data_IF_548740219061
#
_entry.id   IF_548740219061
#
_cell.length_a   1.000
_cell.length_b   1.000
_cell.length_c   1.000
_cell.angle_alpha   90.00
_cell.angle_beta   90.00
_cell.angle_gamma   90.00
#
_symmetry.space_group_name_H-M   'P 1'
#
loop_
_entity.id
_entity.type
_entity.pdbx_description
1 polymer ?
#
# COMPACT_ATOMS: atom_id res chain seq x y z
N UNK A 1 -48.46 -34.34 -2.13
CA UNK A 1 -49.19 -34.37 -0.37
C UNK A 1 -48.03 -35.30 0.33
N UNK A 2 -47.50 -34.78 1.53
CA UNK A 2 -45.96 -35.45 2.09
C UNK A 2 -45.43 -36.04 1.65
N UNK A 3 -43.82 -36.42 2.15
CA UNK A 3 -43.36 -36.22 3.62
C UNK A 3 -42.05 -36.95 2.98
N UNK A 4 -40.95 -36.24 3.16
CA UNK A 4 -39.77 -35.79 4.40
C UNK A 4 -38.96 -36.96 4.46
N UNK A 5 -37.63 -36.63 5.17
CA UNK A 5 -36.67 -37.56 6.04
C UNK A 5 -35.65 -38.18 5.05
N UNK A 6 -34.67 -38.06 4.76
CA UNK A 6 -33.07 -37.61 5.49
C UNK A 6 -32.49 -38.65 6.69
N UNK A 7 -31.55 -39.82 5.90
CA UNK A 7 -29.98 -40.26 6.86
C UNK A 7 -28.99 -40.12 5.70
N UNK A 8 -27.84 -40.21 5.35
CA UNK A 8 -26.91 -39.68 6.59
C UNK A 8 -26.13 -40.86 6.60
N UNK A 9 -24.43 -41.17 6.90
CA UNK A 9 -23.66 -41.82 7.63
C UNK A 9 -23.14 -43.37 6.23
N UNK A 10 -21.70 -43.88 6.57
CA UNK A 10 -20.60 -42.96 6.65
C UNK A 10 -19.34 -44.24 6.57
N UNK A 11 -17.85 -44.11 6.78
CA UNK A 11 -16.83 -45.14 6.76
C UNK A 11 -16.38 -45.88 5.85
N UNK A 12 -14.90 -46.49 5.46
CA UNK A 12 -14.32 -46.74 6.33
C UNK A 12 -13.21 -47.61 5.71
N UNK A 13 -11.47 -47.98 6.20
CA UNK A 13 -10.51 -47.35 6.37
C UNK A 13 -9.11 -48.26 6.07
N UNK A 14 -7.83 -47.42 5.70
CA UNK A 14 -6.56 -47.82 5.88
C UNK A 14 -5.97 -46.53 5.28
N UNK A 15 -4.09 -46.44 6.01
CA UNK A 15 -3.49 -47.01 6.57
C UNK A 15 -2.58 -47.85 5.92
N UNK A 16 -1.31 -47.58 6.34
CA UNK A 16 -0.41 -46.98 7.03
C UNK A 16 0.84 -46.28 6.47
N UNK A 17 1.28 -45.72 7.25
CA UNK A 17 1.85 -44.61 7.83
C UNK A 17 3.36 -45.19 8.72
N UNK A 18 4.05 -44.02 8.86
CA UNK A 18 5.13 -43.84 9.94
C UNK A 18 5.36 -42.25 10.54
N UNK A 19 5.27 -42.01 11.90
CA UNK A 19 5.08 -41.37 12.30
C UNK A 19 6.56 -40.12 13.20
N UNK A 20 6.50 -39.10 13.01
CA UNK A 20 7.73 -38.55 13.54
C UNK A 20 6.92 -37.41 14.69
N UNK A 21 7.18 -37.27 16.34
CA UNK A 21 6.07 -36.88 17.10
C UNK A 21 5.96 -35.36 17.21
N UNK A 22 5.13 -34.68 16.68
CA UNK A 22 4.79 -33.05 16.59
C UNK A 22 4.64 -32.96 17.93
N UNK A 23 5.51 -31.86 18.59
CA UNK A 23 4.90 -31.87 20.13
C UNK A 23 3.61 -30.89 20.31
N UNK A 24 2.78 -31.38 21.20
CA UNK A 24 1.24 -30.84 21.39
C UNK A 24 1.60 -29.30 21.85
N UNK A 25 2.44 -28.48 20.56
CA UNK A 25 1.64 -27.02 21.44
C UNK A 25 0.26 -26.74 21.21
N UNK A 26 -0.11 -25.74 22.01
CA UNK A 26 -1.10 -25.17 21.79
C UNK A 26 -1.63 -24.93 20.58
N UNK A 27 -2.56 -24.80 19.66
CA UNK A 27 -3.21 -24.24 18.68
C UNK A 27 -3.84 -23.14 19.22
N UNK A 28 -2.96 -21.94 20.05
CA UNK A 28 -3.53 -20.36 19.29
C UNK A 28 -4.31 -20.34 18.11
N UNK A 29 -5.22 -19.11 18.01
CA UNK A 29 -5.97 -18.73 16.95
C UNK A 29 -4.23 -17.71 16.89
N UNK A 30 -3.71 -18.30 14.92
CA UNK A 30 -2.29 -17.62 14.74
C UNK A 30 -2.26 -16.12 14.86
N UNK A 31 -1.44 -15.65 15.39
CA UNK A 31 -1.15 -14.43 15.08
C UNK A 31 -1.55 -13.62 13.91
N UNK A 32 -2.02 -12.55 13.72
CA UNK A 32 -2.51 -11.99 12.72
C UNK A 32 -1.64 -12.01 11.67
N UNK A 33 -1.18 -12.53 10.80
CA UNK A 33 -0.02 -12.08 9.94
C UNK A 33 -0.15 -11.06 9.39
N UNK A 34 1.00 -10.00 9.67
CA UNK A 34 1.09 -8.87 9.71
C UNK A 34 1.68 -8.83 7.77
N UNK A 35 0.48 -8.66 7.10
CA UNK A 35 0.49 -8.87 5.94
C UNK A 35 1.53 -7.89 5.37
N UNK A 36 2.01 -8.18 3.85
CA UNK A 36 3.23 -7.45 2.95
C UNK A 36 2.85 -5.89 3.45
N UNK A 37 4.04 -4.93 4.06
CA UNK A 37 4.27 -3.98 4.30
C UNK A 37 3.68 -2.81 3.01
N UNK A 38 2.26 -2.84 3.12
CA UNK A 38 1.36 -1.49 1.88
C UNK A 38 2.70 -0.91 1.52
N UNK A 39 3.07 -0.18 2.12
CA UNK A 39 4.15 1.30 1.71
C UNK A 39 5.07 1.19 0.69
N UNK A 40 5.62 -0.16 0.26
CA UNK A 40 6.31 -1.09 -0.66
C UNK A 40 5.60 -0.79 -2.00
N UNK A 41 4.01 -0.98 -1.94
CA UNK A 41 2.82 -1.46 -2.87
C UNK A 41 2.74 0.10 -3.20
N UNK A 42 3.29 1.11 -3.56
CA UNK A 42 2.52 2.52 -3.60
C UNK A 42 4.10 3.04 -5.03
N UNK A 43 2.47 3.91 -5.56
CA UNK A 43 3.64 4.46 -7.19
C UNK A 43 4.19 5.48 -6.34
N UNK A 44 5.17 5.94 -6.33
CA UNK A 44 5.90 7.01 -6.24
C UNK A 44 5.84 8.49 -7.24
N UNK A 45 5.00 9.06 -7.00
CA UNK A 45 4.47 10.18 -7.62
C UNK A 45 5.26 11.36 -7.28
N UNK A 46 5.64 12.31 -7.61
CA UNK A 46 6.38 13.47 -7.24
C UNK A 46 5.69 14.53 -6.33
N UNK A 47 5.00 14.95 -6.57
CA UNK A 47 3.13 15.49 -6.36
C UNK A 47 2.68 14.86 -4.92
N UNK A 48 2.85 15.71 -3.84
CA UNK A 48 2.44 15.47 -2.44
C UNK A 48 0.81 15.88 -2.66
N UNK A 49 -0.04 15.50 -3.42
CA UNK A 49 -1.52 15.09 -3.51
C UNK A 49 -2.21 13.68 -2.98
N UNK A 50 -3.23 14.03 -2.20
CA UNK A 50 -3.68 12.88 -1.87
C UNK A 50 -4.14 11.78 -2.67
N UNK A 51 -3.66 11.38 -4.21
CA UNK A 51 -4.19 10.55 -5.22
C UNK A 51 -2.72 9.75 -5.69
N UNK A 52 -2.28 9.37 -4.26
CA UNK A 52 -1.07 7.68 -4.60
C UNK A 52 -1.65 6.48 -5.29
N UNK A 53 -1.77 6.40 -6.39
CA UNK A 53 -1.97 5.09 -7.07
C UNK A 53 -0.73 3.90 -6.40
N UNK A 54 -1.64 2.77 -5.83
CA UNK A 54 -1.31 1.64 -5.33
C UNK A 54 -0.84 0.64 -6.74
N UNK A 55 -0.18 -0.23 -6.68
CA UNK A 55 0.64 -1.19 -8.02
C UNK A 55 -0.46 -2.18 -7.58
N UNK A 56 -1.33 -2.43 -6.80
CA UNK A 56 -2.61 -2.90 -6.47
C UNK A 56 -4.04 -2.37 -7.47
N UNK A 57 -4.14 -1.12 -7.66
CA UNK A 57 -4.93 -0.39 -8.40
C UNK A 57 -5.57 -0.65 -9.54
N UNK A 58 -3.89 -1.23 -10.48
CA UNK A 58 -3.74 -1.96 -11.41
C UNK A 58 -4.15 -3.09 -11.56
N UNK A 59 -4.39 -3.61 -11.24
CA UNK A 59 -5.24 -4.92 -11.08
C UNK A 59 -4.75 -5.94 -12.16
N UNK A 60 -2.98 -5.68 -12.20
CA UNK A 60 -3.11 -6.93 -13.37
C UNK A 60 -2.99 -8.06 -13.67
N UNK A 61 -3.72 -8.35 -14.79
CA UNK A 61 -4.33 -9.27 -15.27
C UNK A 61 -3.26 -10.09 -16.15
N UNK A 62 -2.86 -11.32 -16.14
CA UNK A 62 -2.08 -12.02 -17.69
C UNK A 62 -0.73 -11.79 -16.83
N UNK A 63 0.34 -12.34 -17.36
CA UNK A 63 1.68 -12.35 -17.00
C UNK A 63 2.43 -11.14 -17.43
N UNK A 64 1.65 -10.09 -17.20
CA UNK A 64 3.00 -8.73 -17.59
C UNK A 64 4.80 -8.98 -17.28
N UNK A 65 5.39 -8.52 -18.48
CA UNK A 65 6.51 -9.06 -18.56
C UNK A 65 7.26 -7.09 -18.30
N UNK A 66 6.55 -6.44 -19.12
CA UNK A 66 6.79 -4.97 -18.68
C UNK A 66 5.71 -4.54 -18.68
N UNK A 67 5.27 -2.88 -18.43
CA UNK A 67 4.82 -1.91 -18.10
C UNK A 67 5.33 -0.86 -18.54
N UNK A 68 4.73 0.27 -19.43
CA UNK A 68 5.46 1.26 -19.63
C UNK A 68 4.14 2.51 -19.59
N UNK A 69 4.64 3.77 -18.16
CA UNK A 69 3.58 4.39 -17.64
C UNK A 69 3.81 5.84 -18.68
N UNK A 70 3.46 6.69 -18.95
CA UNK A 70 3.99 8.03 -18.99
C UNK A 70 2.55 9.12 -18.80
N UNK A 71 3.26 9.75 -17.65
CA UNK A 71 2.18 11.03 -17.00
C UNK A 71 2.57 12.39 -17.53
N UNK A 72 1.31 13.05 -17.98
CA UNK A 72 1.61 14.08 -18.26
C UNK A 72 0.61 15.31 -17.62
N UNK A 73 1.26 16.05 -16.46
CA UNK A 73 1.41 17.11 -15.54
C UNK A 73 1.01 18.29 -16.79
N UNK A 74 -0.68 18.39 -16.67
CA UNK A 74 -1.07 19.98 -17.55
C UNK A 74 -0.85 21.11 -17.25
N UNK A 75 -0.47 21.71 -16.10
CA UNK A 75 -1.08 22.61 -15.10
C UNK A 75 -0.20 23.74 -14.97
N UNK A 76 1.03 23.70 -16.19
CA UNK A 76 2.13 25.19 -16.33
C UNK A 76 2.99 24.85 -17.19
N UNK A 77 2.86 25.72 -18.23
CA UNK A 77 3.57 26.05 -19.36
C UNK A 77 3.47 25.16 -21.03
N UNK A 78 3.37 25.77 -22.02
CA UNK A 78 2.82 24.47 -23.45
C UNK A 78 4.30 23.34 -23.32
N UNK A 79 5.31 23.73 -22.98
CA UNK A 79 6.18 22.65 -22.78
C UNK A 79 5.96 21.24 -22.20
N UNK A 80 4.96 20.36 -22.82
CA UNK A 80 4.49 19.23 -22.08
C UNK A 80 5.46 18.11 -21.16
N UNK A 81 5.86 18.46 -20.41
CA UNK A 81 7.22 17.90 -19.09
C UNK A 81 6.09 16.57 -19.02
N UNK A 82 6.25 15.39 -19.44
CA UNK A 82 6.55 14.04 -19.51
C UNK A 82 7.15 13.43 -18.57
N UNK A 83 6.66 12.69 -17.15
CA UNK A 83 7.55 11.46 -16.73
C UNK A 83 7.29 10.36 -17.44
N UNK A 84 8.05 9.24 -17.63
CA UNK A 84 8.07 7.85 -17.68
C UNK A 84 8.16 6.71 -17.13
N UNK A 85 8.09 6.24 -16.66
CA UNK A 85 7.95 5.04 -15.79
C UNK A 85 8.10 3.68 -16.06
N UNK A 86 9.34 3.11 -16.54
CA UNK A 86 9.19 1.27 -16.86
C UNK A 86 9.36 0.50 -15.79
N UNK A 87 8.57 -0.37 -15.30
CA UNK A 87 8.88 -1.15 -14.79
C UNK A 87 8.75 -2.84 -15.35
N UNK A 88 9.68 -3.53 -15.02
CA UNK A 88 9.99 -5.43 -15.38
C UNK A 88 9.56 -5.79 -13.88
N UNK A 89 8.90 -6.90 -14.56
CA UNK A 89 8.81 -7.57 -13.48
C UNK A 89 9.48 -9.71 -13.79
N UNK A 90 9.70 -10.27 -12.98
CA UNK A 90 10.15 -11.69 -13.02
C UNK A 90 8.58 -12.33 -13.88
N UNK A 91 8.73 -13.72 -13.91
CA UNK A 91 7.94 -15.02 -14.20
C UNK A 91 6.51 -15.17 -13.05
N UNK A 92 7.31 -14.48 -11.83
CA UNK A 92 6.01 -14.75 -10.68
C UNK A 92 5.08 -13.78 -10.47
N UNK A 93 5.42 -12.47 -11.63
CA UNK A 93 4.78 -11.21 -11.38
C UNK A 93 5.25 -10.12 -10.06
N UNK A 94 6.32 -10.67 -9.64
CA UNK A 94 6.86 -9.85 -8.71
C UNK A 94 7.83 -8.63 -9.44
N UNK A 95 7.32 -7.38 -8.95
CA UNK A 95 8.21 -6.27 -9.71
C UNK A 95 10.20 -6.41 -9.41
N UNK A 96 10.67 -6.40 -10.48
CA UNK A 96 12.29 -6.75 -10.51
C UNK A 96 12.67 -5.89 -10.63
N UNK A 97 12.66 -4.64 -11.37
CA UNK A 97 12.80 -3.37 -11.24
C UNK A 97 12.04 -2.10 -11.86
N UNK A 98 11.85 -0.96 -11.38
CA UNK A 98 11.70 0.20 -11.93
C UNK A 98 12.48 1.29 -12.71
N UNK A 99 12.64 2.47 -13.47
CA UNK A 99 12.83 3.26 -13.68
C UNK A 99 12.20 4.77 -14.21
N UNK A 100 12.63 5.39 -13.24
CA UNK A 100 11.77 7.14 -13.67
C UNK A 100 12.64 7.86 -14.29
N UNK A 101 12.44 7.98 -15.97
CA UNK A 101 12.61 9.17 -16.72
C UNK A 101 12.09 10.72 -16.20
N UNK A 102 12.64 11.37 -15.22
CA UNK A 102 11.92 12.76 -15.39
C UNK A 102 12.61 13.77 -15.77
N UNK A 103 13.17 15.14 -15.11
CA UNK A 103 13.75 16.03 -15.93
C UNK A 103 14.88 16.52 -15.25
N UNK A 104 15.04 15.56 -14.03
CA UNK A 104 16.91 14.89 -13.46
C UNK A 104 17.33 13.99 -14.88
N UNK A 105 18.45 14.73 -15.31
CA UNK A 105 18.96 14.11 -16.52
C UNK A 105 19.78 13.12 -16.18
N UNK A 106 19.75 12.22 -15.05
CA UNK A 106 20.27 11.18 -14.73
C UNK A 106 18.43 10.32 -14.89
N UNK A 107 18.19 8.97 -15.22
CA UNK A 107 17.00 8.16 -14.71
C UNK A 107 16.89 7.54 -13.60
N UNK A 108 16.11 7.36 -12.62
CA UNK A 108 16.36 6.91 -10.97
C UNK A 108 15.77 5.70 -11.48
N UNK A 109 16.51 4.63 -11.17
CA UNK A 109 16.35 2.91 -11.64
C UNK A 109 16.04 2.96 -9.62
N UNK A 110 15.33 1.67 -9.56
CA UNK A 110 15.03 0.37 -8.03
C UNK A 110 15.26 -0.50 -8.68
N UNK A 111 16.21 -1.53 -8.46
CA UNK A 111 15.63 -2.92 -7.99
C UNK A 111 15.77 -3.63 -7.15
N UNK A 112 14.90 -4.70 -7.16
CA UNK A 112 13.85 -5.37 -5.91
C UNK A 112 14.97 -6.72 -5.73
N UNK A 113 15.05 -7.12 -4.87
CA UNK A 113 15.67 -8.57 -4.46
C UNK A 113 14.85 -8.96 -3.65
N UNK A 114 14.67 -10.33 -3.67
CA UNK A 114 13.68 -11.05 -3.33
C UNK A 114 14.58 -12.35 -2.68
N UNK A 115 14.08 -13.12 -1.78
CA UNK A 115 14.18 -14.57 -0.48
C UNK A 115 14.04 -15.71 -1.27
N UNK A 116 14.50 -16.68 -1.29
CA UNK A 116 13.36 -17.92 -2.41
C UNK A 116 11.98 -18.19 -1.94
N UNK A 117 12.02 -17.68 -0.51
CA UNK A 117 10.71 -17.40 0.08
C UNK A 117 9.33 -16.39 -0.55
N UNK A 118 9.93 -15.66 -1.37
CA UNK A 118 9.74 -14.74 -1.90
C UNK A 118 9.18 -13.38 -1.12
N UNK A 119 9.73 -13.16 0.08
CA UNK A 119 10.01 -11.86 0.58
C UNK A 119 10.82 -11.07 0.16
N UNK A 120 10.93 -9.55 0.41
CA UNK A 120 11.66 -8.82 -0.09
C UNK A 120 13.33 -8.23 0.63
N UNK A 121 13.79 -8.80 0.49
CA UNK A 121 15.37 -8.56 1.03
C UNK A 121 15.94 -7.36 0.84
N UNK A 122 16.56 -6.54 -0.28
CA UNK A 122 16.48 -5.48 -0.41
C UNK A 122 16.19 -4.34 -1.98
N UNK A 123 15.85 -3.57 -1.46
CA UNK A 123 15.30 -2.42 -2.54
C UNK A 123 16.84 -1.51 -2.64
N UNK A 124 17.29 -1.28 -4.42
CA UNK A 124 18.85 -0.69 -4.62
C UNK A 124 18.14 0.44 -5.74
N UNK A 125 18.91 1.81 -5.49
CA UNK A 125 18.71 2.77 -6.35
C UNK A 125 20.02 2.32 -7.35
N UNK A 126 19.53 2.49 -8.35
CA UNK A 126 20.80 2.97 -9.57
C UNK A 126 20.60 3.83 -10.66
N UNK A 127 21.74 4.09 -11.06
CA UNK A 127 21.89 5.60 -12.13
C UNK A 127 21.41 4.75 -13.55
N UNK A 128 20.27 5.37 -14.35
CA UNK A 128 20.58 4.86 -15.49
C UNK A 128 21.72 5.84 -16.49
N UNK A 129 22.57 5.31 -17.70
CA UNK A 129 23.39 6.20 -18.13
C UNK A 129 23.33 5.83 -19.45
N UNK A 130 23.56 6.78 -20.26
CA UNK A 130 23.91 6.77 -21.88
C UNK A 130 23.19 5.88 -22.83
N UNK A 131 21.61 5.37 -22.33
CA UNK A 131 20.31 5.54 -22.93
C UNK A 131 20.74 3.99 -24.28
N UNK A 132 21.18 3.07 -23.76
CA UNK A 132 21.26 1.98 -24.65
C UNK A 132 20.83 1.04 -24.38
N UNK A 133 19.79 0.28 -24.77
CA UNK A 133 18.86 -0.68 -24.54
C UNK A 133 19.60 -2.30 -24.62
N UNK A 134 20.67 -2.16 -24.94
CA UNK A 134 21.35 -3.34 -25.21
C UNK A 134 22.10 -3.89 -23.81
N UNK A 135 21.93 -4.74 -23.42
CA UNK A 135 23.04 -5.60 -22.58
C UNK A 135 22.17 -5.38 -21.07
N UNK A 136 20.90 -5.50 -20.46
CA UNK A 136 20.33 -5.67 -18.92
C UNK A 136 21.92 -6.40 -17.72
N UNK A 137 22.53 -7.27 -18.47
CA UNK A 137 23.57 -7.91 -17.74
C UNK A 137 24.94 -7.84 -17.22
N UNK A 138 25.07 -6.81 -17.98
CA UNK A 138 26.21 -5.79 -17.24
C UNK A 138 26.29 -4.92 -15.93
N UNK A 139 24.85 -4.61 -16.01
CA UNK A 139 24.30 -3.33 -15.15
C UNK A 139 24.76 -3.66 -13.42
N UNK A 140 25.28 -4.75 -13.24
CA UNK A 140 25.27 -5.49 -11.87
C UNK A 140 27.18 -4.64 -11.57
N UNK A 141 27.65 -4.31 -12.36
CA UNK A 141 29.29 -4.15 -12.19
C UNK A 141 29.21 -2.62 -11.80
N UNK A 142 28.68 -1.62 -12.72
CA UNK A 142 29.17 -0.34 -12.89
C UNK A 142 28.67 0.47 -11.76
N UNK A 143 27.55 0.30 -11.46
CA UNK A 143 27.34 1.52 -10.21
C UNK A 143 26.41 0.46 -8.85
N UNK A 144 26.91 0.21 -8.08
CA UNK A 144 26.61 -0.64 -6.81
C UNK A 144 27.21 0.90 -6.02
N UNK A 145 26.06 1.88 -6.11
CA UNK A 145 25.16 2.80 -4.87
C UNK A 145 25.32 2.05 -3.66
N UNK A 146 25.88 2.02 -2.89
CA UNK A 146 25.55 1.24 -1.37
C UNK A 146 24.56 2.40 -1.00
N UNK A 147 24.62 3.17 -1.33
CA UNK A 147 23.67 4.38 -0.56
C UNK A 147 22.29 4.59 -1.60
N UNK A 148 21.21 5.27 -0.87
CA UNK A 148 19.90 5.26 -1.49
C UNK A 148 19.38 3.64 -1.41
N UNK A 149 19.56 2.86 -0.60
CA UNK A 149 19.42 1.54 -0.75
C UNK A 149 18.38 1.23 0.50
N UNK A 150 17.91 0.46 0.78
CA UNK A 150 16.82 -0.10 1.41
C UNK A 150 17.02 -1.81 2.09
N UNK A 151 17.48 -1.95 3.49
CA UNK A 151 17.58 -3.67 3.74
C UNK A 151 16.00 -3.75 4.75
N UNK A 152 15.57 -5.33 4.11
CA UNK A 152 14.85 -5.51 4.87
C UNK A 152 15.24 -6.58 5.57
N UNK A 153 14.80 -7.01 7.26
CA UNK A 153 15.47 -7.92 8.45
C UNK A 153 14.08 -8.81 8.70
N UNK A 154 13.98 -9.90 8.71
CA UNK A 154 13.47 -10.78 9.06
C UNK A 154 13.64 -11.55 10.54
N UNK A 155 12.80 -11.72 10.99
CA UNK A 155 13.10 -13.49 12.37
C UNK A 155 12.97 -14.45 11.56
N UNK A 156 13.07 -15.58 12.50
CA UNK A 156 13.07 -17.40 12.12
C UNK A 156 11.31 -17.29 11.69
N UNK A 157 10.43 -16.32 12.44
CA UNK A 157 9.36 -17.02 11.90
C UNK A 157 8.51 -16.19 10.72
N UNK A 158 9.21 -15.11 10.29
CA UNK A 158 9.52 -14.41 8.91
C UNK A 158 8.85 -13.13 8.97
N UNK A 159 8.44 -12.69 10.49
CA UNK A 159 7.82 -11.16 10.87
C UNK A 159 9.34 -9.97 10.46
N UNK A 160 9.01 -8.77 9.52
CA UNK A 160 9.40 -8.10 9.68
C UNK A 160 10.10 -7.35 10.77
N UNK A 161 11.47 -7.47 11.81
CA UNK A 161 11.73 -6.72 12.53
C UNK A 161 12.66 -5.33 12.25
N UNK A 162 12.76 -5.27 11.28
CA UNK A 162 13.90 -4.32 10.75
C UNK A 162 13.78 -3.61 8.93
N UNK A 163 13.84 -2.54 9.02
CA UNK A 163 14.60 -1.96 7.60
C UNK A 163 15.18 -0.75 8.34
N UNK A 164 16.49 -0.73 7.08
CA UNK A 164 17.67 0.17 7.54
C UNK A 164 17.59 0.66 6.21
N UNK A 165 17.36 1.78 5.96
CA UNK A 165 17.43 3.07 4.80
C UNK A 165 19.22 3.46 5.17
N UNK A 166 19.83 3.87 3.51
CA UNK A 166 21.10 4.21 3.63
C UNK A 166 21.25 5.41 2.52
N UNK A 167 21.84 6.70 3.09
CA UNK A 167 22.00 7.68 2.28
C UNK A 167 23.05 7.55 1.28
N UNK A 168 23.51 8.50 0.23
CA UNK A 168 24.17 8.90 -1.02
C UNK A 168 25.66 7.69 -0.50
N UNK A 169 26.20 7.92 0.38
CA UNK A 169 27.73 7.22 0.77
C UNK A 169 28.00 6.15 1.62
N UNK A 170 26.88 5.60 1.87
CA UNK A 170 26.13 4.01 2.32
C UNK A 170 25.91 4.17 3.81
N UNK A 171 26.32 5.44 4.20
CA UNK A 171 25.75 4.78 5.75
C UNK A 171 24.57 4.96 6.31
N UNK A 172 24.05 4.31 7.60
CA UNK A 172 22.73 4.43 7.84
C UNK A 172 21.96 5.43 8.08
N UNK A 173 20.68 6.43 7.18
CA UNK A 173 21.20 7.59 7.99
C UNK A 173 19.37 7.41 8.94
N UNK A 174 18.75 6.15 8.85
CA UNK A 174 17.37 5.89 9.04
C UNK A 174 17.02 4.21 9.44
N UNK A 175 16.84 3.72 10.21
CA UNK A 175 15.63 2.74 10.77
C UNK A 175 14.46 2.66 11.06
N UNK A 176 13.64 1.80 10.52
CA UNK A 176 12.71 1.36 11.54
C UNK A 176 12.77 -0.23 12.04
N UNK A 177 12.47 0.01 13.37
CA UNK A 177 12.97 -1.20 14.32
C UNK A 177 11.19 -1.73 14.66
N UNK A 178 10.80 -2.49 14.54
CA UNK A 178 9.28 -3.37 14.74
C UNK A 178 9.98 -4.03 15.97
N UNK A 179 8.67 -3.97 17.06
CA UNK A 179 8.47 -5.04 17.78
C UNK A 179 7.31 -5.83 18.25
N UNK A 180 6.56 -6.96 18.14
CA UNK A 180 5.66 -7.36 18.22
C UNK A 180 5.40 -7.52 19.67
N UNK A 181 4.27 -7.38 20.15
CA UNK A 181 3.68 -8.35 21.07
C UNK A 181 3.34 -9.87 21.09
N UNK A 182 3.94 -10.59 22.22
CA UNK A 182 3.71 -11.79 22.08
C UNK A 182 2.35 -12.51 22.39
N UNK A 183 1.39 -11.64 21.65
CA UNK A 183 -0.30 -12.11 21.05
C UNK A 183 -0.24 -12.38 20.17
N UNK A 184 0.71 -11.23 18.78
CA UNK A 184 0.58 -10.94 17.53
C UNK A 184 -0.03 -9.45 17.78
N UNK A 185 -0.90 -9.26 18.50
CA UNK A 185 -2.34 -8.43 17.91
C UNK A 185 -1.74 -6.53 18.21
N UNK A 186 -0.10 -6.26 18.68
CA UNK A 186 0.23 -5.32 18.29
C UNK A 186 1.27 -4.71 17.97
N UNK A 187 2.09 -3.93 17.39
CA UNK A 187 3.39 -3.31 16.61
C UNK A 187 3.61 -2.26 17.14
N UNK A 188 4.66 -2.00 17.74
CA UNK A 188 5.45 -0.89 18.21
C UNK A 188 6.68 -0.48 16.84
N UNK A 189 6.70 0.43 16.20
CA UNK A 189 7.76 1.03 15.06
C UNK A 189 8.46 2.26 15.80
N UNK A 190 9.64 1.82 16.23
CA UNK A 190 10.68 2.72 16.60
C UNK A 190 11.12 3.37 15.14
N UNK A 191 11.54 4.60 15.30
CA UNK A 191 12.21 5.36 13.80
C UNK A 191 13.47 5.70 14.59
N UNK A 192 14.99 6.01 14.41
CA UNK A 192 16.06 5.83 14.76
C UNK A 192 16.61 6.73 13.60
N UNK A 193 17.24 7.43 13.49
CA UNK A 193 18.40 7.87 13.25
C UNK A 193 19.72 7.81 14.13
N UNK A 194 20.82 7.74 13.24
CA UNK A 194 21.89 8.07 14.07
C UNK A 194 22.47 9.82 15.01
N UNK A 195 21.99 10.19 14.49
CA UNK A 195 21.80 11.55 15.11
C UNK A 195 20.64 11.91 16.42
N UNK A 196 19.59 11.07 16.33
CA UNK A 196 18.33 11.31 17.15
C UNK A 196 17.35 10.16 16.89
N UNK A 197 16.73 9.67 17.93
CA UNK A 197 15.47 9.29 18.33
C UNK A 197 14.63 9.71 18.12
N UNK A 198 13.62 9.50 17.11
CA UNK A 198 12.72 10.68 16.43
C UNK A 198 11.41 9.94 16.75
N UNK A 199 10.57 9.92 17.45
CA UNK A 199 8.95 8.95 17.20
C UNK A 199 9.10 7.61 17.18
N UNK A 200 8.17 7.16 18.05
CA UNK A 200 7.37 5.90 18.61
C UNK A 200 6.26 5.88 17.66
N UNK A 201 5.82 4.95 17.24
CA UNK A 201 4.32 4.72 16.36
C UNK A 201 3.59 3.04 17.24
N UNK A 202 2.36 3.33 17.87
CA UNK A 202 1.76 2.07 18.04
C UNK A 202 0.64 1.79 17.35
N UNK A 203 0.89 0.25 16.99
CA UNK A 203 -0.36 0.10 15.97
C UNK A 203 -1.24 -1.29 16.82
N UNK A 204 -2.20 -0.86 17.36
CA UNK A 204 -2.89 -1.92 17.97
C UNK A 204 -4.12 -2.57 16.73
N UNK A 205 -5.00 -3.99 17.17
CA UNK A 205 -5.29 -5.05 16.27
C UNK A 205 -6.02 -5.26 17.00
N UNK A 206 -7.04 -5.64 16.20
CA UNK A 206 -8.40 -6.91 17.29
C UNK A 206 -8.14 -8.15 16.63
N UNK A 207 -8.78 -9.29 17.33
CA UNK A 207 -8.97 -10.91 16.69
C UNK A 207 -8.95 -10.93 15.51
N UNK A 208 -9.76 -9.91 14.90
CA UNK A 208 -9.99 -10.21 12.99
C UNK A 208 -8.73 -9.65 12.76
N UNK A 209 -7.68 -9.41 13.14
CA UNK A 209 -6.47 -8.35 12.16
C UNK A 209 -7.09 -7.24 12.02
N UNK A 210 -8.09 -6.69 12.27
CA UNK A 210 -8.13 -4.87 11.39
C UNK A 210 -8.13 -3.81 13.15
N UNK A 211 -7.78 -2.74 12.60
CA UNK A 211 -6.81 -1.71 13.69
C UNK A 211 -7.94 -1.69 14.60
N UNK A 212 -7.46 -1.29 15.39
CA UNK A 212 -8.20 -1.05 16.95
C UNK A 212 -8.14 0.07 17.19
N UNK A 213 -6.62 0.67 17.31
CA UNK A 213 -6.12 1.84 17.66
C UNK A 213 -4.60 2.30 16.99
N UNK A 214 -4.28 3.75 17.07
CA UNK A 214 -2.70 3.86 16.86
C UNK A 214 -2.28 4.88 18.03
N UNK A 215 -1.20 5.23 19.07
CA UNK A 215 -0.30 5.44 19.50
C UNK A 215 0.67 6.15 19.01
N UNK A 216 1.09 7.69 18.74
CA UNK A 216 2.16 8.29 18.41
C UNK A 216 2.60 9.22 18.99
N UNK A 217 3.59 9.21 19.31
CA UNK A 217 4.94 9.84 20.01
C UNK A 217 5.39 11.18 19.63
N UNK A 218 5.29 12.18 20.66
CA UNK A 218 5.79 13.22 19.99
C UNK A 218 7.24 13.77 20.16
N UNK A 219 7.69 14.53 19.74
CA UNK A 219 9.55 15.53 20.37
C UNK A 219 9.44 15.59 21.45
N UNK A 220 8.64 15.89 22.68
CA UNK A 220 8.37 15.60 24.01
C UNK A 220 8.69 14.25 24.55
N UNK A 221 8.81 12.90 23.52
CA UNK A 221 8.92 11.50 24.10
C UNK A 221 7.06 11.44 24.76
N UNK A 222 6.14 11.83 24.37
CA UNK A 222 5.08 11.53 24.86
C UNK A 222 4.11 10.91 23.92
N UNK A 223 3.10 9.89 24.44
CA UNK A 223 2.43 9.95 23.26
C UNK A 223 1.20 11.13 23.24
N UNK A 224 1.20 11.84 22.59
CA UNK A 224 0.43 12.91 22.37
C UNK A 224 -0.71 12.88 21.13
N UNK A 225 -0.40 12.03 20.10
CA UNK A 225 -1.72 11.31 19.28
C UNK A 225 -1.93 10.61 19.50
N UNK A 226 -3.58 9.88 20.18
CA UNK A 226 -4.47 9.10 19.84
C UNK A 226 -5.14 8.46 19.13
N UNK A 227 -5.61 7.50 18.08
CA UNK A 227 -6.66 7.36 17.53
C UNK A 227 -7.58 5.94 17.91
N UNK A 228 -8.43 6.03 18.14
CA UNK A 228 -9.32 4.56 18.14
C UNK A 228 -10.23 4.47 17.26
N UNK A 229 -10.26 2.92 17.08
CA UNK A 229 -11.28 2.20 15.80
C UNK A 229 -12.43 1.23 16.45
N UNK A 230 -13.44 1.64 15.89
CA UNK A 230 -14.58 0.64 15.67
C UNK A 230 -15.49 0.32 14.60
N UNK A 231 -15.95 -0.72 14.54
CA UNK A 231 -16.67 -1.29 13.52
C UNK A 231 -18.03 -1.28 14.07
N UNK A 232 -18.68 -1.67 13.04
CA UNK A 232 -20.10 -2.42 13.12
C UNK A 232 -20.40 -3.75 13.32
N UNK A 233 -21.31 -4.39 14.24
CA UNK A 233 -21.67 -6.18 14.06
C UNK A 233 -22.27 -6.51 12.99
N UNK A 234 -22.27 -5.69 11.80
CA UNK A 234 -22.75 -6.55 10.41
C UNK A 234 -21.45 -6.64 9.44
N UNK A 235 -20.08 -5.85 10.08
CA UNK A 235 -19.11 -5.90 9.03
C UNK A 235 -19.20 -5.11 7.80
N UNK A 236 -20.44 -3.97 7.90
CA UNK A 236 -20.70 -3.04 6.47
C UNK A 236 -19.97 -1.52 6.93
N UNK A 237 -18.70 -2.11 7.33
CA UNK A 237 -17.54 -0.97 7.64
C UNK A 237 -18.03 0.22 8.18
N UNK A 238 -18.84 0.59 8.88
CA UNK A 238 -18.87 1.77 10.01
C UNK A 238 -17.55 2.04 10.77
N UNK A 239 -16.87 2.50 10.13
CA UNK A 239 -15.09 2.92 11.04
C UNK A 239 -15.69 4.05 11.28
N UNK A 240 -15.64 4.34 12.50
CA UNK A 240 -15.27 5.31 13.54
C UNK A 240 -14.10 5.63 13.87
N UNK A 241 -13.27 6.30 13.28
CA UNK A 241 -12.41 6.74 14.03
C UNK A 241 -12.19 8.30 14.93
N UNK A 242 -11.93 7.98 16.08
CA UNK A 242 -11.59 9.27 16.54
C UNK A 242 -10.04 9.13 17.28
N UNK A 243 -9.35 11.00 16.63
CA UNK A 243 -8.28 11.25 16.94
C UNK A 243 -8.49 12.02 17.87
N UNK A 244 -7.18 12.06 18.87
CA UNK A 244 -7.43 13.03 20.05
C UNK A 244 -5.68 13.49 20.23
N UNK A 245 -5.71 14.51 20.41
CA UNK A 245 -4.27 15.34 20.91
C UNK A 245 -4.56 15.39 22.17
N UNK A 246 -3.46 15.26 22.65
CA UNK A 246 -2.88 15.94 24.33
C UNK A 246 -3.87 15.07 24.96
N UNK A 247 -4.32 14.19 24.17
CA UNK A 247 -6.02 13.38 25.56
C UNK A 247 -7.53 14.11 24.59
N UNK A 248 -7.66 15.14 24.37
CA UNK A 248 -8.64 15.97 23.65
C UNK A 248 -8.86 15.47 22.41
N UNK A 249 -10.40 15.37 22.48
CA UNK A 249 -10.90 14.65 21.07
C UNK A 249 -10.22 16.19 20.01
N UNK A 250 -10.10 15.64 18.94
CA UNK A 250 -10.06 16.87 17.82
C UNK A 250 -10.64 16.73 16.38
N UNK A 251 -10.97 15.72 16.11
CA UNK A 251 -12.04 15.62 14.88
C UNK A 251 -12.40 13.74 14.89
N UNK A 252 -13.74 13.82 14.40
CA UNK A 252 -14.29 12.33 14.47
C UNK A 252 -14.70 12.12 13.11
N UNK A 253 -13.98 10.50 12.36
CA UNK A 253 -14.30 10.00 10.59
C UNK A 253 -14.80 9.16 11.00
N UNK A 254 -16.12 9.02 10.48
CA UNK A 254 -16.97 8.50 10.00
C UNK A 254 -17.38 7.74 8.67
N UNK A 255 -16.72 6.54 8.20
CA UNK A 255 -16.91 6.25 7.15
C UNK A 255 -18.15 5.51 6.54
N UNK A 256 -18.20 4.98 5.62
CA UNK A 256 -19.33 3.85 5.72
C UNK A 256 -19.21 3.56 3.93
N UNK A 257 -19.98 1.96 3.72
CA UNK A 257 -19.21 1.31 2.54
C UNK A 257 -20.59 0.58 2.01
N UNK A 258 -20.51 0.63 0.93
CA UNK A 258 -21.85 0.07 0.02
C UNK A 258 -21.86 -1.84 0.20
N UNK A 259 -22.53 -2.73 -0.20
CA UNK A 259 -23.12 -3.82 -0.13
C UNK A 259 -21.56 -4.90 -1.07
N UNK A 260 -20.96 -4.08 -1.86
CA UNK A 260 -19.68 -4.73 -2.51
C UNK A 260 -18.11 -4.51 -1.25
N UNK A 261 -18.61 -3.47 -0.18
CA UNK A 261 -17.46 -3.26 0.54
C UNK A 261 -16.64 -1.73 -0.03
N UNK A 262 -17.66 -1.21 -1.00
CA UNK A 262 -16.50 0.02 -1.81
C UNK A 262 -16.69 1.11 -0.98
N UNK A 263 -15.84 2.03 -0.55
CA UNK A 263 -16.33 3.37 0.42
C UNK A 263 -17.08 4.00 -0.10
N UNK A 264 -18.11 4.15 0.43
CA UNK A 264 -18.88 5.26 -0.44
C UNK A 264 -18.98 6.89 0.27
N UNK A 265 -18.80 6.84 1.35
CA UNK A 265 -18.82 7.75 1.94
C UNK A 265 -17.62 8.02 3.29
N UNK A 266 -17.37 9.19 3.06
CA UNK A 266 -16.26 9.85 4.48
C UNK A 266 -16.51 10.80 5.15
N UNK A 267 -16.78 10.91 6.16
CA UNK A 267 -17.57 12.09 6.81
C UNK A 267 -16.53 12.19 7.85
N UNK A 268 -15.90 13.57 8.09
CA UNK A 268 -15.29 14.24 9.37
C UNK A 268 -16.34 15.27 10.02
N UNK A 269 -16.40 14.92 11.44
CA UNK A 269 -16.66 16.56 12.31
C UNK A 269 -15.70 16.85 13.07
N UNK A 270 -16.25 17.88 13.44
CA UNK A 270 -15.28 18.16 14.84
C UNK A 270 -15.92 17.69 15.83
N UNK A 271 -15.24 17.98 17.31
CA UNK A 271 -15.64 17.89 18.19
C UNK A 271 -17.53 17.98 18.88
N UNK A 272 -17.59 18.54 18.40
CA UNK A 272 -18.79 19.30 18.71
C UNK A 272 -20.49 18.86 17.94
N UNK A 273 -19.46 17.54 16.84
CA UNK A 273 -20.40 17.43 15.42
C UNK A 273 -20.62 18.35 14.28
N UNK A 274 -20.28 19.12 14.18
CA UNK A 274 -20.07 20.12 12.99
C UNK A 274 -19.49 19.42 11.85
N UNK A 275 -20.46 19.79 10.56
CA UNK A 275 -19.07 18.94 9.41
C UNK A 275 -17.95 19.85 9.31
N UNK A 276 -16.85 19.34 9.24
CA UNK A 276 -15.74 19.75 8.51
C UNK A 276 -15.68 19.35 6.85
N UNK A 277 -15.66 17.93 6.67
CA UNK A 277 -15.24 17.67 5.35
C UNK A 277 -16.05 16.38 5.19
N UNK A 278 -16.60 16.16 3.83
CA UNK A 278 -16.80 15.10 3.48
C UNK A 278 -16.73 14.65 2.23
N UNK A 279 -16.49 13.03 1.60
CA UNK A 279 -16.13 12.34 0.71
C UNK A 279 -17.47 11.72 0.62
N UNK A 280 -17.27 11.99 -1.05
CA UNK A 280 -18.61 10.84 -1.63
C UNK A 280 -18.16 10.12 -2.64
N UNK A 281 -17.49 8.49 -2.82
CA UNK A 281 -17.67 8.15 -3.85
C UNK A 281 -18.43 7.84 -5.00
N UNK A 282 -18.17 7.26 -6.34
CA UNK A 282 -19.61 6.47 -6.85
C UNK A 282 -18.27 5.42 -7.39
N UNK A 283 -19.10 4.57 -8.37
CA UNK A 283 -18.19 3.30 -8.86
C UNK A 283 -18.71 2.70 -10.19
N UNK A 284 -18.04 1.94 -10.43
CA UNK A 284 -18.73 1.38 -12.20
C UNK A 284 -19.34 -0.08 -12.02
N UNK A 285 -19.41 -0.75 -12.51
CA UNK A 285 -19.94 -1.74 -12.18
C UNK A 285 -19.21 -2.96 -12.11
N UNK A 286 -17.55 -2.50 -12.47
CA UNK A 286 -16.33 -3.71 -12.59
C UNK A 286 -15.74 -3.18 -10.93
N UNK A 287 -16.37 -1.96 -10.30
CA UNK A 287 -15.54 -1.70 -9.17
C UNK A 287 -14.76 -0.69 -8.79
N UNK A 288 -14.53 -0.26 -10.23
CA UNK A 288 -13.58 1.07 -10.31
C UNK A 288 -14.33 2.34 -9.68
N UNK A 289 -13.14 3.38 -9.42
CA UNK A 289 -13.95 4.82 -8.84
C UNK A 289 -14.32 5.74 -10.01
N UNK A 290 -15.73 5.76 -10.34
CA UNK A 290 -15.83 6.69 -11.25
C UNK A 290 -15.96 8.59 -11.16
N UNK A 291 -16.38 8.60 -9.43
CA UNK A 291 -16.39 9.84 -9.59
C UNK A 291 -15.76 9.96 -7.76
N UNK A 292 -15.50 11.31 -7.48
CA UNK A 292 -15.32 12.14 -6.11
C UNK A 292 -15.69 13.26 -5.95
N UNK A 293 -16.71 13.28 -5.18
CA UNK A 293 -16.93 14.64 -4.17
C UNK A 293 -16.32 15.19 -3.24
N UNK A 294 -16.04 16.25 -2.74
CA UNK A 294 -15.63 16.92 -1.97
C UNK A 294 -16.33 17.75 -1.98
N UNK A 295 -17.09 17.68 0.03
CA UNK A 295 -18.30 18.78 0.15
C UNK A 295 -17.56 19.48 1.67
N UNK A 296 -17.47 20.63 1.27
CA UNK A 296 -16.79 20.93 3.03
C UNK A 296 -18.16 22.46 3.29
N UNK A 297 -17.90 22.93 4.20
CA UNK A 297 -18.61 24.62 4.37
C UNK A 297 -18.66 25.34 3.56
N UNK A 298 -17.11 26.04 3.63
CA UNK A 298 -16.51 26.79 2.71
C UNK A 298 -16.19 26.17 0.80
N UNK A 299 -16.52 25.34 0.65
CA UNK A 299 -15.58 24.90 -0.92
C UNK A 299 -16.38 23.27 -1.26
N UNK A 300 -16.45 23.13 -2.13
CA UNK A 300 -16.96 22.30 -3.24
C UNK A 300 -16.50 21.52 -4.02
N UNK A 301 -15.96 20.45 -4.25
CA UNK A 301 -14.47 19.99 -5.61
C UNK A 301 -15.33 18.80 -5.63
N UNK A 302 -15.09 18.33 -6.71
CA UNK A 302 -15.66 17.40 -7.51
C UNK A 302 -14.47 17.19 -8.80
N UNK A 303 -14.17 14.93 -8.92
CA UNK A 303 -13.32 15.04 -10.03
C UNK A 303 -13.71 13.81 -10.27
N UNK A 304 -14.13 13.86 -11.82
CA UNK A 304 -14.66 12.36 -12.30
C UNK A 304 -13.17 11.14 -13.24
N UNK A 305 -13.11 10.31 -13.02
CA UNK A 305 -12.69 9.12 -13.44
C UNK A 305 -12.65 8.40 -14.59
N UNK A 306 -11.77 8.12 -15.44
CA UNK A 306 -12.30 7.58 -16.61
C UNK A 306 -11.18 6.62 -17.29
N UNK A 307 -11.48 5.60 -17.75
CA UNK A 307 -10.53 4.35 -18.11
C UNK A 307 -10.75 3.88 -18.96
N UNK A 308 -9.58 3.46 -19.78
CA UNK A 308 -9.52 2.50 -20.80
C UNK A 308 -8.86 1.22 -20.55
N UNK A 309 -9.52 0.14 -21.25
CA UNK A 309 -8.52 -0.75 -21.10
C UNK A 309 -8.15 -1.78 -22.21
N UNK A 310 -7.09 -2.66 -22.62
CA UNK A 310 -6.15 -3.61 -23.39
C UNK A 310 -7.58 -4.79 -23.12
N UNK A 311 -7.10 -5.72 -23.87
CA UNK A 311 -7.95 -7.13 -24.11
C UNK A 311 -8.32 -7.81 -22.52
N UNK A 312 -6.68 -7.98 -21.82
CA UNK A 312 -6.69 -8.25 -20.79
C UNK A 312 -7.61 -8.08 -19.33
N UNK A 313 -7.61 -6.54 -19.94
CA UNK A 313 -8.58 -5.68 -18.42
C UNK A 313 -7.75 -4.91 -17.95
N UNK A 314 -6.74 -4.73 -18.34
CA UNK A 314 -5.34 -3.79 -17.77
C UNK A 314 -5.54 -2.43 -18.09
N UNK A 315 -5.82 -1.30 -17.17
CA UNK A 315 -5.73 0.06 -17.68
C UNK A 315 -4.62 0.77 -18.35
N UNK A 316 -4.71 0.93 -19.88
CA UNK A 316 -4.16 1.76 -20.97
C UNK A 316 -4.20 2.87 -20.86
N UNK A 317 -5.39 3.40 -20.20
CA UNK A 317 -5.54 5.40 -20.16
C UNK A 317 -6.18 5.63 -18.82
N UNK A 318 -5.93 5.72 -18.19
CA UNK A 318 -6.30 6.66 -16.96
C UNK A 318 -6.57 8.29 -17.26
N UNK A 319 -8.00 8.56 -16.68
CA UNK A 319 -7.57 10.68 -17.06
C UNK A 319 -8.92 10.56 -15.66
N UNK A 320 -8.04 11.86 -14.54
CA UNK A 320 -9.17 12.60 -13.89
C UNK A 320 -9.38 13.81 -14.57
N UNK A 321 -10.59 14.33 -13.97
CA UNK A 321 -10.94 15.66 -15.05
C UNK A 321 -11.60 16.36 -13.53
N UNK A 322 -11.42 17.75 -13.63
CA UNK A 322 -12.48 18.27 -12.48
C UNK A 322 -13.59 18.46 -12.71
N UNK A 323 -14.43 19.47 -11.71
CA UNK A 323 -15.91 19.71 -11.97
C UNK A 323 -16.35 20.20 -13.05
N UNK A 324 -15.58 21.04 -13.75
CA UNK A 324 -15.54 21.53 -14.81
C UNK A 324 -15.12 21.07 -16.23
N UNK A 325 -14.83 19.84 -16.15
CA UNK A 325 -13.75 19.47 -17.43
C UNK A 325 -12.77 19.49 -17.49
N UNK A 326 -11.82 20.16 -16.62
CA UNK A 326 -10.68 20.43 -16.72
C UNK A 326 -10.07 19.10 -16.01
N UNK A 327 -9.05 19.06 -17.42
CA UNK A 327 -7.95 17.68 -17.00
C UNK A 327 -6.80 17.99 -16.01
N UNK A 328 -7.23 17.21 -14.63
CA UNK A 328 -6.11 17.57 -13.43
C UNK A 328 -5.17 16.43 -13.72
N UNK A 329 -4.62 15.13 -14.50
CA UNK A 329 -4.29 14.14 -14.51
C UNK A 329 -4.14 13.41 -15.47
N UNK A 330 -3.81 12.67 -16.57
CA UNK A 330 -3.61 11.88 -17.65
C UNK A 330 -2.60 10.94 -17.41
N UNK A 331 -2.49 9.53 -17.37
CA UNK A 331 -1.77 8.57 -17.69
C UNK A 331 -1.69 7.79 -18.65
N UNK A 332 -0.90 7.46 -19.48
CA UNK A 332 -1.18 6.85 -20.52
C UNK A 332 -0.30 5.24 -20.42
N UNK A 333 -0.68 4.04 -20.91
CA UNK A 333 -0.16 2.95 -19.79
C UNK A 333 0.06 1.90 -21.24
N UNK A 334 1.10 1.41 -21.69
CA UNK A 334 1.64 0.22 -22.19
C UNK A 334 1.84 -1.22 -21.68
N UNK A 335 1.61 -2.37 -22.06
CA UNK A 335 2.18 -3.79 -21.21
C UNK A 335 2.94 -4.46 -22.57
N UNK A 336 3.76 -5.15 -22.19
CA UNK A 336 4.46 -6.24 -22.53
C UNK A 336 3.91 -7.23 -21.84
N UNK A 337 3.34 -8.68 -22.50
CA UNK A 337 3.31 -10.10 -22.15
C UNK A 337 4.56 -10.88 -22.42
N UNK A 338 4.69 -11.95 -21.26
CA UNK A 338 5.51 -12.99 -21.82
C UNK A 338 4.93 -14.08 -22.62
#
# INVERSE_FOLDING_TARGET
>A
MKKTILFLVLISLALTAFAQAAPRGFSQPGAPYVKRHEALDKYPLKNGGLDQLDWKDFELKGQVRKMYVQSGDLLWEPAMLFDHVIVRFDSLGKMHSSITYGHDPIPNGFRYHYREDGQLERVQRYAWHDGMENGTDDLDDIYPIQGDAALYHYDDEGYLTRIEFFDSDGNIELQHLYTYTADGYNIEIQYTTETRRLRNQRFYYNRQGKPSGIQKKGMDGKFNQTASYSYDSKSNTVTILQDYLNGQPTQKTLESYDAAGLLKEKKVTDPQGNLMRKYSHSYNGSGWLTKTVYDSPNDKMTDNYSYETDEHGNITEYVVTNGKGEESLRLKIRYEYF
#
